data_IF_849729982360
#
_entry.id   IF_849729982360
#
_cell.length_a   1.000
_cell.length_b   1.000
_cell.length_c   1.000
_cell.angle_alpha   90.00
_cell.angle_beta   90.00
_cell.angle_gamma   90.00
#
_symmetry.space_group_name_H-M   'P 1'
#
loop_
_entity.id
_entity.type
_entity.pdbx_description
1 polymer ?
#
# COMPACT_ATOMS: atom_id res chain seq x y z
N UNK A 1 21.93 -19.88 -12.99
CA UNK A 1 22.18 -18.32 -12.59
C UNK A 1 23.48 -17.97 -11.80
N UNK A 2 24.19 -17.40 -12.10
CA UNK A 2 25.44 -17.31 -10.80
C UNK A 2 24.69 -16.71 -9.78
N UNK A 3 25.48 -17.23 -7.80
CA UNK A 3 25.12 -17.12 -6.97
C UNK A 3 24.75 -15.39 -6.69
N UNK A 4 26.01 -14.82 -7.27
CA UNK A 4 25.94 -13.34 -7.50
C UNK A 4 24.62 -12.65 -7.90
N UNK A 5 23.67 -13.11 -8.50
CA UNK A 5 22.30 -12.06 -8.82
C UNK A 5 21.35 -12.98 -8.39
N UNK A 6 21.49 -14.55 -7.54
CA UNK A 6 20.34 -14.70 -6.65
C UNK A 6 20.15 -13.99 -5.64
N UNK A 7 21.07 -13.88 -5.20
CA UNK A 7 21.02 -13.12 -3.58
C UNK A 7 20.47 -11.71 -3.54
N UNK A 8 20.53 -10.56 -4.53
CA UNK A 8 20.20 -9.64 -4.71
C UNK A 8 18.41 -9.74 -5.08
N UNK A 9 18.46 -10.32 -5.87
CA UNK A 9 17.50 -11.02 -6.36
C UNK A 9 16.14 -11.09 -5.56
N UNK A 10 16.88 -11.95 -4.76
CA UNK A 10 16.18 -12.36 -3.54
C UNK A 10 15.71 -10.86 -2.21
N UNK A 11 16.96 -10.68 -2.19
CA UNK A 11 16.91 -9.36 -1.03
C UNK A 11 15.55 -8.05 -1.82
N UNK A 12 15.87 -8.02 -3.14
CA UNK A 12 14.84 -7.29 -4.06
C UNK A 12 13.68 -7.83 -3.78
N UNK A 13 13.56 -9.07 -3.90
CA UNK A 13 11.89 -9.65 -3.49
C UNK A 13 11.43 -9.91 -1.54
N UNK A 14 12.44 -9.50 -1.15
CA UNK A 14 12.25 -9.15 0.52
C UNK A 14 11.70 -8.22 1.10
N UNK A 15 12.39 -7.26 0.36
CA UNK A 15 12.43 -5.84 -0.07
C UNK A 15 10.78 -5.54 -0.91
N UNK A 16 10.54 -6.15 -1.35
CA UNK A 16 9.21 -6.15 -2.36
C UNK A 16 7.91 -6.79 -1.40
N UNK A 17 8.33 -8.19 -0.57
CA UNK A 17 7.46 -8.43 0.38
C UNK A 17 7.18 -7.67 1.44
N UNK A 18 7.87 -6.94 2.07
CA UNK A 18 8.21 -5.80 2.59
C UNK A 18 7.45 -4.69 2.10
N UNK A 19 7.36 -4.71 0.83
CA UNK A 19 6.42 -2.91 -0.26
C UNK A 19 5.10 -3.42 -0.67
N UNK A 20 5.03 -4.79 -0.05
CA UNK A 20 3.55 -4.92 -0.53
C UNK A 20 2.92 -3.67 0.73
N UNK A 21 2.72 -2.92 0.11
CA UNK A 21 2.18 -2.29 1.20
C UNK A 21 0.76 -2.61 1.76
N UNK A 22 1.06 -1.83 3.92
CA UNK A 22 -0.33 -1.92 3.87
C UNK A 22 -1.06 -0.70 3.54
N UNK A 23 -1.75 -1.04 2.37
CA UNK A 23 -2.27 -0.38 1.22
C UNK A 23 -3.93 -0.90 1.56
N UNK A 24 -3.60 -1.76 2.41
CA UNK A 24 -5.12 -1.93 3.64
C UNK A 24 -4.64 -0.98 4.82
N UNK A 25 -3.90 0.09 4.76
CA UNK A 25 -4.51 1.22 5.29
C UNK A 25 -6.14 1.77 4.82
N UNK A 26 -6.87 0.56 5.88
CA UNK A 26 -8.56 1.22 5.32
C UNK A 26 -8.75 2.43 5.67
N UNK A 27 -9.03 3.11 4.50
CA UNK A 27 -9.40 4.60 4.96
C UNK A 27 -9.77 4.66 6.48
N UNK A 28 -9.28 5.19 7.52
CA UNK A 28 -10.43 5.41 8.97
C UNK A 28 -11.64 5.64 8.75
N UNK A 29 -12.34 4.64 8.65
CA UNK A 29 -13.97 4.77 8.37
C UNK A 29 -14.07 4.58 9.87
N UNK A 30 -14.28 6.19 10.52
CA UNK A 30 -15.62 5.80 11.81
C UNK A 30 -16.89 5.31 11.44
N UNK A 31 -16.65 4.01 12.78
CA UNK A 31 -17.37 3.01 12.23
C UNK A 31 -18.99 3.83 12.96
N UNK A 32 -19.75 3.81 12.52
CA UNK A 32 -20.85 4.80 13.50
C UNK A 32 -21.93 4.08 12.77
N UNK A 33 -22.73 3.55 14.20
CA UNK A 33 -24.16 2.56 14.33
C UNK A 33 -24.59 3.71 14.94
N UNK A 34 -26.08 3.72 14.18
CA UNK A 34 -27.11 4.90 14.17
C UNK A 34 -28.42 4.21 14.99
N UNK A 35 -28.70 5.39 15.70
CA UNK A 35 -30.16 4.99 16.60
C UNK A 35 -30.63 4.03 15.93
N UNK A 36 -31.17 2.83 16.68
CA UNK A 36 -32.14 1.92 16.58
C UNK A 36 -31.59 1.04 15.01
N UNK A 37 -30.07 0.80 15.12
CA UNK A 37 -29.18 -0.34 14.25
C UNK A 37 -29.12 -1.78 15.06
N UNK A 38 -29.52 -2.62 14.77
CA UNK A 38 -29.10 -3.94 15.30
C UNK A 38 -28.38 -4.61 14.11
N UNK A 39 -26.59 -4.72 15.12
CA UNK A 39 -25.49 -5.51 14.31
C UNK A 39 -25.91 -6.70 15.47
N UNK A 40 -25.67 -8.01 14.61
CA UNK A 40 -25.43 -8.97 14.95
C UNK A 40 -24.19 -9.69 14.72
N UNK A 41 -23.03 -9.37 15.00
CA UNK A 41 -22.02 -9.98 14.24
C UNK A 41 -21.02 -9.04 14.95
N UNK A 42 -19.69 -10.00 15.04
CA UNK A 42 -18.66 -9.02 16.10
C UNK A 42 -17.88 -7.71 15.09
N UNK A 43 -17.64 -6.38 15.87
CA UNK A 43 -17.20 -5.65 15.14
C UNK A 43 -15.70 -5.12 15.69
N UNK A 44 -14.60 -5.45 14.44
CA UNK A 44 -13.66 -5.02 14.56
C UNK A 44 -13.43 -3.58 13.49
N UNK A 45 -12.72 -2.41 14.82
CA UNK A 45 -12.51 -1.06 13.83
C UNK A 45 -10.90 -1.23 13.85
N UNK A 46 -10.06 -0.34 12.61
CA UNK A 46 -8.74 -0.41 13.16
C UNK A 46 -8.44 1.09 11.97
N UNK A 47 -7.71 1.21 13.16
CA UNK A 47 -7.24 2.78 12.68
C UNK A 47 -8.39 4.00 12.69
N UNK A 48 -9.32 4.07 13.73
CA UNK A 48 -10.62 4.77 13.59
C UNK A 48 -11.41 4.27 14.66
N UNK A 49 -12.15 5.52 14.75
CA UNK A 49 -13.07 6.17 15.93
C UNK A 49 -14.68 4.71 15.90
N UNK A 50 -15.08 4.70 17.31
CA UNK A 50 -16.58 3.96 17.14
C UNK A 50 -17.32 4.26 17.76
N UNK A 51 -18.59 4.90 17.05
CA UNK A 51 -19.65 5.63 17.63
C UNK A 51 -20.54 4.53 17.34
N UNK A 52 -21.29 4.50 18.74
CA UNK A 52 -22.85 3.62 18.89
C UNK A 52 -23.69 4.42 19.63
N UNK A 53 -24.45 4.94 19.06
CA UNK A 53 -25.71 5.91 19.49
C UNK A 53 -26.66 5.50 20.53
N UNK A 54 -27.54 6.12 21.34
CA UNK A 54 -28.45 5.68 21.95
C UNK A 54 -29.42 4.82 20.85
N UNK A 55 -29.85 4.26 21.83
CA UNK A 55 -30.72 2.57 21.21
C UNK A 55 -30.55 1.68 20.20
N UNK A 56 -28.68 1.47 20.10
CA UNK A 56 -28.06 0.93 19.12
C UNK A 56 -27.87 -0.28 19.82
N UNK A 57 -27.62 -1.75 19.79
CA UNK A 57 -27.87 -2.60 19.74
C UNK A 57 -26.48 -3.61 18.58
N UNK A 58 -25.30 -3.99 19.67
CA UNK A 58 -24.60 -5.20 18.97
C UNK A 58 -24.46 -6.39 19.65
N UNK A 59 -24.73 -7.58 19.20
CA UNK A 59 -24.85 -8.72 19.19
C UNK A 59 -23.54 -8.99 19.25
N UNK A 60 -22.56 -9.19 19.41
CA UNK A 60 -21.19 -9.27 19.23
C UNK A 60 -19.79 -8.91 20.45
N UNK A 61 -18.78 -9.06 19.99
CA UNK A 61 -17.69 -8.75 20.60
C UNK A 61 -17.27 -7.60 19.36
N UNK A 62 -17.04 -6.69 20.64
CA UNK A 62 -16.56 -5.55 19.73
C UNK A 62 -15.14 -5.00 20.00
N UNK A 63 -13.95 -4.78 19.07
CA UNK A 63 -12.78 -4.71 18.93
C UNK A 63 -12.24 -3.33 18.59
N UNK A 64 -11.55 -2.32 19.32
CA UNK A 64 -11.02 -1.14 18.53
C UNK A 64 -9.53 -1.57 18.75
N UNK A 65 -8.96 -0.92 17.29
CA UNK A 65 -7.52 -1.07 17.51
C UNK A 65 -7.18 0.64 17.53
N UNK A 66 -6.40 1.38 17.78
CA UNK A 66 -6.07 2.55 17.61
C UNK A 66 -7.06 3.46 17.38
N UNK A 67 -8.05 3.73 17.89
CA UNK A 67 -9.11 4.73 17.98
C UNK A 67 -9.98 4.65 19.46
N UNK A 68 -10.85 5.65 19.07
CA UNK A 68 -11.05 5.75 20.46
C UNK A 68 -13.42 5.41 19.92
N UNK A 69 -13.68 5.12 21.17
CA UNK A 69 -15.50 4.48 21.27
C UNK A 69 -15.98 4.89 21.77
N UNK A 70 -16.74 5.63 21.65
CA UNK A 70 -18.38 6.89 22.07
C UNK A 70 -19.35 5.96 22.02
N UNK A 71 -20.01 5.11 23.25
CA UNK A 71 -20.81 3.87 23.53
C UNK A 71 -21.93 4.63 24.23
N UNK A 72 -23.10 5.36 23.64
CA UNK A 72 -24.68 5.55 24.38
C UNK A 72 -25.22 4.26 24.44
N UNK A 73 -25.06 3.24 23.77
CA UNK A 73 -26.14 2.08 22.84
C UNK A 73 -25.94 1.08 23.94
N UNK A 74 -26.26 -0.08 23.69
CA UNK A 74 -25.97 -1.59 24.60
C UNK A 74 -25.05 -2.43 23.15
N UNK A 75 -23.86 -2.91 24.42
CA UNK A 75 -23.26 -4.30 23.92
C UNK A 75 -23.27 -5.11 24.54
N UNK A 76 -24.19 -6.18 23.70
CA UNK A 76 -24.05 -8.08 24.01
C UNK A 76 -23.31 -8.59 23.78
N UNK A 77 -22.05 -8.27 24.47
CA UNK A 77 -20.35 -8.90 24.37
C UNK A 77 -19.19 -8.40 24.60
N UNK A 78 -18.16 -8.05 24.55
CA UNK A 78 -16.99 -8.28 25.27
C UNK A 78 -16.42 -6.76 24.50
N UNK A 79 -16.03 -5.70 24.77
CA UNK A 79 -15.68 -4.81 25.03
C UNK A 79 -13.92 -4.64 24.72
N UNK A 80 -12.91 -4.37 24.10
CA UNK A 80 -11.75 -4.39 23.97
C UNK A 80 -11.14 -3.03 22.68
N UNK A 81 -10.35 -2.48 23.83
CA UNK A 81 -10.04 -1.42 23.07
C UNK A 81 -8.02 -1.41 23.09
N UNK A 82 -7.72 -1.12 22.11
CA UNK A 82 -6.28 -1.22 21.85
C UNK A 82 -5.79 -0.14 22.09
N UNK A 83 -5.08 0.78 22.47
CA UNK A 83 -4.24 2.30 22.04
C UNK A 83 -5.77 3.00 22.20
N UNK A 84 -6.81 3.62 22.98
CA UNK A 84 -7.48 4.60 22.95
C UNK A 84 -8.40 4.67 23.79
N UNK A 85 -9.06 5.28 24.24
CA UNK A 85 -10.05 5.91 25.12
C UNK A 85 -11.34 5.31 24.80
N UNK A 86 -12.11 5.10 25.91
CA UNK A 86 -13.42 4.99 26.00
C UNK A 86 -14.49 5.89 26.90
N UNK A 87 -15.36 6.35 25.93
CA UNK A 87 -16.34 7.35 26.54
C UNK A 87 -17.49 6.70 26.67
N UNK A 88 -18.30 6.65 27.81
CA UNK A 88 -19.68 6.21 27.58
C UNK A 88 -20.41 6.84 28.53
N UNK A 89 -21.49 7.08 27.74
CA UNK A 89 -22.96 7.77 28.02
C UNK A 89 -23.67 7.52 29.03
N UNK A 90 -24.83 8.09 29.20
CA UNK A 90 -25.72 7.83 29.93
C UNK A 90 -26.49 6.14 29.67
N UNK A 91 -26.63 5.96 28.64
CA UNK A 91 -27.29 4.92 28.33
C UNK A 91 -26.47 3.45 28.03
N UNK A 92 -25.09 4.20 28.10
CA UNK A 92 -24.19 2.57 27.37
C UNK A 92 -24.10 1.46 28.73
N UNK A 93 -24.30 0.58 28.07
CA UNK A 93 -24.48 -0.93 28.76
C UNK A 93 -23.59 -1.82 28.20
N UNK A 94 -22.54 -2.57 28.97
CA UNK A 94 -21.93 -3.74 28.11
C UNK A 94 -22.00 -4.71 28.90
N UNK A 95 -22.64 -5.57 28.78
CA UNK A 95 -22.58 -6.71 28.91
C UNK A 95 -21.87 -8.03 29.46
N UNK A 96 -20.47 -8.13 28.68
CA UNK A 96 -19.75 -8.65 28.54
C UNK A 96 -18.31 -8.38 29.60
N UNK A 97 -16.79 -8.67 29.16
CA UNK A 97 -16.08 -8.20 29.45
C UNK A 97 -15.26 -6.87 28.99
N UNK A 98 -14.91 -6.04 29.45
CA UNK A 98 -14.66 -4.24 28.90
C UNK A 98 -13.11 -4.32 29.89
N UNK A 99 -12.16 -4.42 28.09
CA UNK A 99 -10.92 -4.15 28.71
C UNK A 99 -10.04 -3.36 28.12
N UNK A 100 -9.46 -2.47 28.68
CA UNK A 100 -8.59 -1.39 27.40
C UNK A 100 -7.07 -1.50 28.31
N UNK A 101 -6.20 -1.49 26.98
CA UNK A 101 -4.98 -1.59 26.98
C UNK A 101 -4.46 -0.26 25.96
N UNK A 102 -3.62 0.14 27.17
CA UNK A 102 -3.04 1.69 27.14
C UNK A 102 -4.62 2.40 26.71
N UNK A 103 -5.36 2.72 27.26
CA UNK A 103 -6.19 3.46 27.44
C UNK A 103 -6.96 3.74 29.02
N UNK A 104 -7.84 5.02 28.74
CA UNK A 104 -8.60 5.25 29.98
C UNK A 104 -9.93 5.26 29.83
N UNK A 105 -10.69 5.26 30.78
CA UNK A 105 -12.31 5.07 30.70
C UNK A 105 -12.91 6.51 31.07
N UNK A 106 -13.71 7.39 30.13
CA UNK A 106 -14.06 8.42 30.69
C UNK A 106 -15.44 7.79 30.90
N UNK A 107 -16.37 8.42 31.93
CA UNK A 107 -17.70 8.05 32.30
C UNK A 107 -18.16 9.44 33.17
N UNK A 108 -19.53 9.88 32.42
CA UNK A 108 -20.83 10.55 33.29
C UNK A 108 -21.18 9.11 34.21
N UNK A 109 -21.49 8.02 34.27
CA UNK A 109 -22.14 7.25 34.65
C UNK A 109 -21.27 5.68 34.90
N UNK A 110 -21.75 4.90 35.80
CA UNK A 110 -20.71 4.00 36.20
C UNK A 110 -20.84 2.75 34.90
N UNK A 111 -20.38 2.69 33.79
CA UNK A 111 -19.17 1.43 33.39
C UNK A 111 -18.70 0.55 34.41
N UNK A 112 -19.72 0.09 35.33
CA UNK A 112 -18.76 -0.71 36.40
C UNK A 112 -18.32 -1.64 36.37
N UNK A 113 -17.40 -2.08 35.20
CA UNK A 113 -16.35 -3.16 34.72
C UNK A 113 -16.00 -2.79 33.79
N UNK A 114 -15.05 -2.14 33.51
CA UNK A 114 -14.04 -1.97 32.43
C UNK A 114 -12.67 -1.86 33.07
N UNK A 115 -11.86 -2.97 32.90
CA UNK A 115 -10.48 -2.61 33.26
C UNK A 115 -9.75 -1.81 32.43
N UNK A 116 -9.14 -1.05 32.87
CA UNK A 116 -7.91 -0.20 32.14
C UNK A 116 -6.68 -0.54 32.31
N UNK A 117 -5.88 -1.55 31.50
CA UNK A 117 -4.74 -2.11 31.99
C UNK A 117 -3.48 -1.01 31.36
N UNK A 118 -3.47 0.53 32.01
CA UNK A 118 -2.50 1.47 31.06
C UNK A 118 -0.87 0.96 31.49
N UNK A 119 -0.51 -0.26 32.62
CA UNK A 119 1.12 -0.25 32.64
C UNK A 119 0.80 -1.76 33.28
N UNK A 120 1.84 -2.56 32.61
CA UNK A 120 2.05 -4.08 32.87
C UNK A 120 2.98 -3.62 33.98
N UNK A 121 2.58 -3.66 35.15
CA UNK A 121 3.18 -3.39 36.77
C UNK A 121 4.40 -4.73 36.35
N UNK A 122 5.49 -4.08 36.64
CA UNK A 122 6.74 -5.08 37.57
C UNK A 122 6.54 -4.83 38.53
N UNK A 123 6.33 -5.59 39.78
CA UNK A 123 6.33 -5.41 40.92
C UNK A 123 7.87 -4.64 41.58
N UNK A 124 7.29 -3.83 41.72
CA UNK A 124 8.37 -2.80 42.37
C UNK A 124 8.28 -3.09 43.87
N UNK A 125 8.89 -3.99 43.97
CA UNK A 125 8.91 -4.29 45.78
C UNK A 125 10.91 -3.83 45.91
N UNK A 126 10.81 -2.89 45.31
CA UNK A 126 12.53 -2.02 45.18
C UNK A 126 11.94 -0.59 45.65
N UNK A 127 11.07 -0.15 45.72
CA UNK A 127 10.77 1.43 46.14
C UNK A 127 10.55 1.19 47.25
N UNK A 128 10.06 0.48 48.57
CA UNK A 128 9.31 0.40 49.76
C UNK A 128 10.24 1.35 50.87
N UNK A 129 11.38 2.36 50.13
CA UNK A 129 11.80 2.90 51.47
C UNK A 129 12.08 4.84 51.16
N UNK A 130 11.09 5.40 51.15
CA UNK A 130 10.67 6.63 51.53
C UNK A 130 9.74 6.50 52.68
N UNK A 131 10.11 7.51 53.67
CA UNK A 131 9.77 7.43 55.09
C UNK A 131 8.29 8.49 54.66
N UNK A 132 7.81 7.47 55.30
CA UNK A 132 6.19 8.61 56.01
C UNK A 132 5.86 9.81 55.29
N UNK A 133 5.26 10.03 54.60
CA UNK A 133 4.15 11.42 54.42
C UNK A 133 3.38 11.76 55.50
N UNK A 134 3.26 12.27 56.75
CA UNK A 134 2.53 12.84 57.69
C UNK A 134 0.57 12.78 56.98
N UNK A 135 0.06 12.36 57.93
CA UNK A 135 -1.03 11.91 57.87
C UNK A 135 -2.10 13.69 57.75
N UNK A 136 -2.43 13.27 56.49
CA UNK A 136 -3.29 14.98 56.07
C UNK A 136 -4.70 15.24 57.25
N UNK A 137 -4.69 16.11 57.85
CA UNK A 137 -6.58 16.40 58.73
C UNK A 137 -7.28 16.63 58.26
N UNK A 138 -8.24 15.76 58.83
CA UNK A 138 -9.58 15.83 58.68
C UNK A 138 -10.64 16.98 58.01
N UNK A 139 -10.78 17.03 56.66
CA UNK A 139 -11.53 18.38 56.04
C UNK A 139 -12.68 18.47 56.61
N UNK A 140 -13.18 19.52 57.32
CA UNK A 140 -14.90 19.09 57.57
C UNK A 140 -15.70 18.88 56.73
N UNK A 141 -16.60 18.61 57.02
CA UNK A 141 -18.02 17.79 55.85
C UNK A 141 -18.62 19.13 55.16
N UNK A 142 -18.48 19.18 54.01
CA UNK A 142 -18.93 20.30 53.03
C UNK A 142 -20.75 19.97 52.96
N UNK A 143 -21.27 20.87 53.63
CA UNK A 143 -23.09 20.92 54.12
C UNK A 143 -23.41 20.84 52.38
N UNK A 144 -24.36 19.70 51.97
CA UNK A 144 -25.49 19.04 51.47
C UNK A 144 -25.96 20.68 50.66
N UNK A 145 -25.17 20.91 49.05
CA UNK A 145 -25.67 22.07 48.48
C UNK A 145 -27.29 21.70 48.08
N UNK A 146 -28.27 22.97 47.76
CA UNK A 146 -29.60 22.60 47.07
C UNK A 146 -29.40 22.25 45.53
N UNK A 147 -30.24 21.00 45.41
CA UNK A 147 -30.49 20.52 43.90
C UNK A 147 -30.70 21.50 42.81
N UNK A 148 -29.90 21.91 42.01
CA UNK A 148 -30.10 22.93 41.15
C UNK A 148 -30.82 22.45 40.27
N UNK A 149 -31.99 23.29 39.84
CA UNK A 149 -33.10 23.00 38.65
C UNK A 149 -32.73 22.72 37.78
N UNK A 150 -32.89 21.41 36.88
CA UNK A 150 -32.30 20.84 35.44
C UNK A 150 -32.40 21.98 34.24
N UNK A 151 -31.42 22.36 34.14
CA UNK A 151 -31.22 23.26 32.65
C UNK A 151 -31.85 22.38 31.06
N UNK A 152 -32.74 22.62 30.67
CA UNK A 152 -33.00 21.76 29.44
C UNK A 152 -32.17 22.02 28.78
N UNK A 153 -32.53 20.53 28.07
CA UNK A 153 -31.37 19.96 26.96
C UNK A 153 -31.28 21.12 25.73
N UNK A 154 -29.77 21.25 25.76
CA UNK A 154 -29.97 22.31 24.43
C UNK A 154 -29.57 20.73 23.02
N UNK A 155 -30.15 20.88 22.16
CA UNK A 155 -29.87 19.78 21.21
C UNK A 155 -28.44 19.86 20.18
N UNK A 156 -27.97 18.75 20.76
CA UNK A 156 -26.20 18.67 20.32
C UNK A 156 -26.14 19.23 18.90
N UNK A 157 -25.15 20.23 19.06
CA UNK A 157 -24.26 20.36 17.75
C UNK A 157 -23.92 19.24 17.36
N UNK A 158 -24.00 19.26 15.75
CA UNK A 158 -23.56 17.91 14.91
C UNK A 158 -21.69 18.56 15.13
N UNK A 159 -21.16 17.37 15.55
CA UNK A 159 -19.68 17.54 16.04
C UNK A 159 -19.01 17.31 14.55
N UNK A 160 -19.04 18.46 14.07
CA UNK A 160 -18.29 18.90 12.38
C UNK A 160 -16.33 18.14 13.19
N UNK A 161 -16.16 17.39 12.40
CA UNK A 161 -14.86 16.83 12.83
C UNK A 161 -13.47 18.20 12.91
N UNK A 162 -12.66 18.48 14.10
CA UNK A 162 -12.18 19.90 13.73
C UNK A 162 -10.96 20.17 12.83
N UNK A 163 -10.33 20.82 12.41
CA UNK A 163 -9.30 21.03 11.57
C UNK A 163 -8.05 20.51 11.77
N UNK A 164 -8.10 20.15 13.40
CA UNK A 164 -6.78 19.96 13.69
C UNK A 164 -6.59 17.83 13.07
N UNK A 165 -7.48 17.70 13.12
CA UNK A 165 -7.43 16.37 12.77
C UNK A 165 -6.73 16.58 11.34
N UNK A 166 -7.51 17.09 10.64
CA UNK A 166 -6.66 16.72 8.98
C UNK A 166 -5.27 17.18 9.09
N UNK A 167 -4.63 18.20 10.17
CA UNK A 167 -3.59 19.05 9.64
C UNK A 167 -2.52 17.95 10.51
N UNK A 168 -2.86 17.02 11.69
CA UNK A 168 -2.13 16.34 12.31
C UNK A 168 -1.83 15.30 11.22
N UNK A 169 -2.21 14.47 10.44
CA UNK A 169 -2.35 13.86 9.19
C UNK A 169 -1.67 14.63 8.02
N UNK A 170 -1.29 15.72 7.99
CA UNK A 170 -0.66 16.59 7.34
C UNK A 170 1.00 16.43 7.07
N UNK A 171 1.22 16.56 8.09
CA UNK A 171 3.15 16.39 7.91
C UNK A 171 3.48 14.58 8.10
N UNK A 172 2.74 13.60 8.72
CA UNK A 172 2.91 12.21 8.55
C UNK A 172 2.38 12.12 6.95
N UNK A 173 1.38 12.41 6.42
CA UNK A 173 1.02 12.47 4.87
C UNK A 173 2.97 12.98 3.96
N UNK A 174 3.49 14.40 4.65
CA UNK A 174 4.57 14.64 3.83
C UNK A 174 5.86 14.11 3.98
N UNK A 175 5.99 13.29 5.16
CA UNK A 175 7.30 12.53 5.17
C UNK A 175 6.91 11.12 4.89
N UNK A 176 5.79 10.40 4.98
CA UNK A 176 5.47 9.43 4.15
C UNK A 176 5.31 9.51 2.69
N UNK A 177 5.06 10.77 2.12
CA UNK A 177 5.48 10.59 0.37
C UNK A 177 7.04 11.02 0.12
N UNK A 178 7.81 11.37 0.97
CA UNK A 178 9.07 11.82 0.99
C UNK A 178 9.95 10.43 1.18
N UNK A 179 9.60 9.63 2.29
CA UNK A 179 10.16 8.32 2.38
C UNK A 179 9.57 7.93 1.28
N UNK A 180 8.30 7.30 0.83
CA UNK A 180 8.48 6.27 -0.67
C UNK A 180 9.03 7.22 -1.82
N UNK A 181 9.52 8.08 -1.98
CA UNK A 181 9.98 8.57 -3.44
C UNK A 181 11.82 8.55 -3.23
N UNK A 182 12.04 8.35 -1.67
CA UNK A 182 13.39 8.07 -1.48
C UNK A 182 14.07 6.60 -1.61
N UNK A 183 12.78 5.21 -1.17
CA UNK A 183 12.92 4.44 -1.30
C UNK A 183 12.66 3.70 -2.69
N UNK A 184 11.99 4.49 -3.84
CA UNK A 184 11.73 4.23 -5.31
C UNK A 184 13.24 4.85 -5.68
N UNK A 185 13.51 6.02 -5.80
CA UNK A 185 14.84 6.16 -6.25
C UNK A 185 15.93 5.33 -5.72
N UNK A 186 15.90 4.77 -4.18
CA UNK A 186 17.23 3.70 -4.50
C UNK A 186 16.60 2.35 -4.62
N UNK A 187 15.41 2.22 -4.91
CA UNK A 187 15.57 0.66 -5.41
C UNK A 187 15.76 1.38 -7.12
N UNK A 188 14.99 2.18 -8.11
CA UNK A 188 16.21 2.67 -9.23
C UNK A 188 16.95 2.73 -9.29
N UNK A 189 18.22 3.30 -7.74
CA UNK A 189 19.68 3.03 -8.33
C UNK A 189 19.50 1.82 -8.04
N UNK A 190 19.74 0.39 -7.60
CA UNK A 190 20.05 -0.85 -7.47
C UNK A 190 19.53 -1.70 -8.57
N UNK A 191 18.70 -1.31 -9.55
CA UNK A 191 18.30 -1.89 -10.24
C UNK A 191 18.92 -0.91 -11.59
N UNK A 192 19.20 -0.08 -11.74
CA UNK A 192 20.41 0.51 -12.84
C UNK A 192 21.30 0.13 -12.52
N UNK A 193 22.37 -0.59 -11.36
CA UNK A 193 23.49 -0.91 -10.89
C UNK A 193 23.65 -2.34 -11.18
N UNK A 194 22.45 -2.89 -10.66
CA UNK A 194 22.32 -4.59 -11.48
C UNK A 194 22.48 -5.02 -12.74
N UNK A 195 21.67 -4.15 -13.21
CA UNK A 195 20.86 -4.55 -14.49
C UNK A 195 21.16 -3.54 -15.14
N UNK A 196 22.15 -2.68 -16.10
CA UNK A 196 22.49 -1.31 -16.62
C UNK A 196 22.14 -1.59 -17.95
N UNK A 197 22.48 -2.82 -18.43
CA UNK A 197 22.03 -3.06 -20.31
C UNK A 197 20.42 -3.43 -20.64
N UNK A 198 20.04 -3.96 -19.20
CA UNK A 198 18.72 -4.58 -19.89
C UNK A 198 17.89 -3.01 -19.52
N UNK A 199 18.34 -2.28 -18.79
CA UNK A 199 17.27 -0.94 -18.23
C UNK A 199 17.81 -0.07 -19.27
N UNK A 200 18.72 -0.14 -20.31
CA UNK A 200 18.59 0.57 -21.39
C UNK A 200 17.72 -0.02 -23.08
N UNK A 201 18.01 -1.24 -22.85
CA UNK A 201 16.73 -1.44 -24.10
C UNK A 201 15.45 -1.26 -23.49
N UNK A 202 14.97 -1.17 -22.34
CA UNK A 202 13.64 -1.20 -21.95
C UNK A 202 13.14 0.42 -22.28
N UNK A 203 14.39 1.51 -21.81
CA UNK A 203 14.03 2.74 -21.82
C UNK A 203 14.09 3.39 -23.54
N UNK A 204 14.71 2.85 -24.08
CA UNK A 204 15.13 2.98 -25.76
C UNK A 204 13.77 2.67 -26.06
N UNK A 205 12.99 1.41 -25.40
CA UNK A 205 12.04 0.86 -26.28
C UNK A 205 10.37 2.06 -25.72
N UNK A 206 10.75 2.30 -24.62
CA UNK A 206 9.70 2.92 -24.29
C UNK A 206 9.73 4.22 -24.98
N UNK A 207 10.94 5.24 -25.11
CA UNK A 207 10.93 6.59 -26.25
C UNK A 207 10.47 6.42 -27.28
N UNK A 208 11.70 5.18 -28.12
CA UNK A 208 11.36 5.35 -29.60
C UNK A 208 9.84 4.77 -29.71
N UNK A 209 9.05 3.92 -29.47
CA UNK A 209 7.73 3.71 -29.64
C UNK A 209 7.11 3.47 -28.57
N UNK A 210 6.20 4.42 -28.03
CA UNK A 210 5.69 4.96 -26.69
C UNK A 210 4.10 4.78 -26.93
N UNK A 211 3.87 4.73 -28.29
CA UNK A 211 2.09 3.87 -28.55
C UNK A 211 2.06 2.78 -28.53
N UNK A 212 3.00 1.98 -29.19
CA UNK A 212 3.26 0.98 -29.24
C UNK A 212 3.43 0.04 -28.20
N UNK A 213 4.42 0.75 -27.37
CA UNK A 213 4.79 0.24 -25.82
C UNK A 213 3.30 0.45 -25.10
N UNK A 214 2.47 1.48 -25.13
CA UNK A 214 1.36 1.95 -24.33
C UNK A 214 0.52 0.45 -24.38
N UNK A 215 0.01 0.72 -25.94
CA UNK A 215 -0.94 -0.61 -26.33
C UNK A 215 -0.38 -1.85 -26.10
N UNK A 216 0.67 -2.34 -26.05
CA UNK A 216 1.00 -3.32 -25.71
C UNK A 216 1.18 -3.80 -23.82
N UNK A 217 1.51 -2.73 -23.46
CA UNK A 217 1.10 -2.36 -22.44
C UNK A 217 -0.20 -2.97 -21.11
N UNK A 218 -1.00 -2.11 -22.28
CA UNK A 218 -2.40 -2.06 -21.65
C UNK A 218 -2.81 -3.34 -21.91
N UNK A 219 -2.36 -4.11 -23.07
CA UNK A 219 -2.97 -5.50 -23.20
C UNK A 219 -2.22 -6.94 -22.64
N UNK A 220 -1.00 -6.12 -21.57
CA UNK A 220 -0.72 -6.95 -21.18
C UNK A 220 -1.48 -6.87 -19.34
N UNK A 221 -1.25 -5.76 -19.17
CA UNK A 221 -1.95 -5.20 -17.89
C UNK A 221 -3.77 -6.06 -17.68
N UNK A 222 -4.08 -6.37 -18.91
CA UNK A 222 -5.77 -7.25 -18.96
C UNK A 222 -5.56 -8.38 -19.14
N UNK A 223 -4.77 -9.08 -20.62
CA UNK A 223 -4.43 -10.57 -20.58
C UNK A 223 -4.28 -11.31 -19.54
N UNK A 224 -2.55 -10.59 -18.53
CA UNK A 224 -2.06 -11.46 -17.55
C UNK A 224 -3.00 -11.64 -16.70
N UNK A 225 -3.80 -10.39 -16.00
CA UNK A 225 -4.72 -10.62 -15.03
C UNK A 225 -6.00 -11.63 -15.45
N UNK A 226 -6.54 -11.53 -16.12
CA UNK A 226 -7.43 -12.31 -17.31
C UNK A 226 -7.46 -13.89 -17.33
N UNK A 227 -6.21 -14.09 -17.72
CA UNK A 227 -4.77 -15.59 -17.37
C UNK A 227 -5.21 -15.97 -16.16
N UNK A 228 -4.96 -15.44 -15.02
CA UNK A 228 -4.93 -15.95 -14.01
C UNK A 228 -5.98 -16.07 -13.44
N UNK A 229 -7.62 -15.51 -13.68
CA UNK A 229 -8.30 -15.41 -13.38
C UNK A 229 -9.10 -16.82 -13.74
N UNK A 230 -8.87 -16.79 -15.42
CA UNK A 230 -9.01 -18.17 -16.23
C UNK A 230 -8.30 -19.71 -15.56
N UNK A 231 -7.17 -19.38 -14.97
CA UNK A 231 -6.21 -20.53 -14.62
C UNK A 231 -7.13 -21.09 -13.23
N UNK A 232 -7.31 -20.25 -12.16
CA UNK A 232 -7.64 -20.61 -10.82
C UNK A 232 -8.67 -21.79 -10.61
N UNK A 233 -9.76 -21.86 -11.82
CA UNK A 233 -10.79 -22.98 -11.95
C UNK A 233 -9.95 -24.04 -12.35
N UNK A 234 -8.85 -24.10 -13.43
CA UNK A 234 -8.29 -25.24 -13.68
C UNK A 234 -7.49 -25.94 -12.86
N UNK A 235 -6.57 -24.61 -11.93
CA UNK A 235 -5.97 -24.77 -11.07
C UNK A 235 -6.35 -25.75 -10.07
N UNK A 236 -7.89 -25.65 -9.66
CA UNK A 236 -8.43 -26.13 -8.60
C UNK A 236 -9.02 -27.63 -9.11
N UNK A 237 -8.97 -27.61 -10.31
CA UNK A 237 -9.65 -28.51 -10.49
C UNK A 237 -8.32 -29.92 -10.73
N UNK A 238 -7.32 -29.34 -11.27
CA UNK A 238 -5.95 -29.94 -11.32
C UNK A 238 -5.64 -30.72 -9.79
N UNK A 239 -5.69 -29.67 -8.62
CA UNK A 239 -5.55 -29.82 -7.16
C UNK A 239 -6.29 -31.01 -6.79
N UNK A 240 -7.47 -31.17 -7.32
CA UNK A 240 -8.27 -32.33 -6.89
C UNK A 240 -8.05 -33.62 -7.51
N UNK A 241 -7.34 -33.58 -9.04
CA UNK A 241 -7.11 -34.53 -9.80
C UNK A 241 -5.40 -35.17 -9.37
N UNK A 242 -5.57 -34.42 -8.03
CA UNK A 242 -3.54 -34.78 -7.86
C UNK A 242 -2.17 -34.54 -8.34
N UNK A 243 -2.94 -33.98 -9.62
CA UNK A 243 -1.72 -33.38 -10.82
C UNK A 243 -1.40 -31.87 -10.57
N UNK A 244 -2.13 -31.42 -9.58
CA UNK A 244 -2.31 -30.08 -8.81
C UNK A 244 -1.64 -28.93 -8.68
N UNK A 245 -0.29 -29.47 -8.33
CA UNK A 245 1.13 -28.74 -8.21
C UNK A 245 1.63 -27.73 -9.18
N UNK A 246 1.33 -28.57 -10.51
CA UNK A 246 1.84 -27.81 -11.66
C UNK A 246 1.33 -26.33 -11.81
N UNK A 247 0.28 -26.35 -11.55
CA UNK A 247 -0.95 -24.92 -11.92
C UNK A 247 -0.22 -24.25 -11.15
N UNK A 248 0.35 -23.92 -9.62
CA UNK A 248 0.07 -23.30 -8.66
C UNK A 248 1.88 -22.29 -9.36
N UNK A 249 2.87 -22.85 -9.54
CA UNK A 249 4.05 -22.26 -10.01
C UNK A 249 4.09 -21.24 -11.05
N UNK A 250 3.64 -22.23 -11.96
CA UNK A 250 3.38 -21.26 -13.26
C UNK A 250 2.23 -19.95 -13.26
N UNK A 251 1.21 -20.15 -12.14
CA UNK A 251 0.30 -18.84 -11.40
C UNK A 251 1.58 -17.95 -11.14
N UNK A 252 2.05 -18.59 -9.86
CA UNK A 252 3.27 -17.95 -9.01
C UNK A 252 3.98 -16.82 -9.68
N UNK A 253 4.77 -17.79 -10.89
CA UNK A 253 5.70 -17.37 -12.00
C UNK A 253 5.33 -16.26 -13.08
N UNK A 254 3.53 -16.00 -13.66
CA UNK A 254 2.88 -14.81 -14.36
C UNK A 254 2.88 -13.54 -13.43
N UNK A 255 2.35 -14.04 -11.99
CA UNK A 255 2.20 -12.78 -11.08
C UNK A 255 3.30 -12.35 -10.58
N UNK A 256 4.44 -12.89 -10.27
CA UNK A 256 5.93 -12.71 -10.23
C UNK A 256 6.46 -11.67 -11.03
N UNK A 257 6.06 -12.57 -12.88
CA UNK A 257 6.81 -11.72 -14.13
C UNK A 257 5.87 -10.32 -13.88
N UNK A 258 4.19 -10.23 -13.92
CA UNK A 258 3.90 -8.69 -14.16
C UNK A 258 4.08 -7.56 -13.16
N UNK A 259 4.55 -8.01 -11.95
CA UNK A 259 5.16 -7.44 -10.32
C UNK A 259 6.53 -6.59 -10.52
N UNK A 260 7.12 -7.70 -11.13
CA UNK A 260 8.74 -6.90 -11.64
C UNK A 260 8.68 -6.44 -12.87
N UNK A 261 7.71 -6.68 -13.70
CA UNK A 261 7.29 -6.18 -15.03
C UNK A 261 7.05 -4.78 -15.20
N UNK A 262 6.09 -4.44 -14.02
CA UNK A 262 5.40 -3.15 -13.51
C UNK A 262 6.69 -2.60 -12.59
N UNK A 263 6.95 -2.86 -11.86
CA UNK A 263 8.24 -2.17 -11.61
C UNK A 263 9.39 -1.59 -12.54
N UNK A 264 10.04 -2.51 -13.31
CA UNK A 264 10.94 -2.52 -14.54
C UNK A 264 10.32 -1.15 -15.05
N UNK A 265 9.25 -1.30 -15.48
CA UNK A 265 8.45 0.05 -15.98
C UNK A 265 8.56 1.19 -15.83
N UNK A 266 8.24 0.66 -14.56
CA UNK A 266 8.22 2.34 -14.09
C UNK A 266 9.37 3.10 -13.48
N UNK A 267 10.02 2.03 -13.55
CA UNK A 267 12.06 2.82 -12.84
C UNK A 267 12.49 2.58 -14.64
N UNK A 268 12.05 2.44 -15.54
CA UNK A 268 12.37 2.31 -16.79
C UNK A 268 11.85 4.04 -17.49
N UNK A 269 10.66 4.20 -17.53
CA UNK A 269 9.57 5.61 -17.70
C UNK A 269 10.36 6.69 -16.12
N UNK A 270 10.61 6.04 -15.01
CA UNK A 270 11.40 7.25 -14.39
C UNK A 270 12.64 7.84 -15.03
N UNK A 271 13.88 6.81 -15.11
CA UNK A 271 14.99 6.86 -15.75
C UNK A 271 14.28 7.78 -16.75
N UNK A 272 13.99 7.64 -17.86
CA UNK A 272 13.73 8.49 -18.82
C UNK A 272 13.39 10.08 -18.31
N UNK A 273 12.86 10.52 -17.44
CA UNK A 273 12.76 11.74 -16.76
C UNK A 273 13.81 12.22 -16.17
N UNK A 274 14.57 11.32 -15.56
CA UNK A 274 15.88 11.86 -14.64
C UNK A 274 17.24 12.09 -15.79
N UNK A 275 17.23 11.23 -16.85
CA UNK A 275 18.11 11.40 -18.15
C UNK A 275 17.52 12.97 -18.87
N UNK A 276 16.59 12.97 -19.25
CA UNK A 276 16.09 14.71 -19.57
C UNK A 276 16.51 15.91 -18.77
N UNK A 277 16.29 15.85 -17.48
CA UNK A 277 16.15 16.44 -16.26
C UNK A 277 17.70 16.81 -16.00
N UNK A 278 18.55 16.10 -15.22
CA UNK A 278 20.00 15.66 -15.10
C UNK A 278 20.76 15.43 -15.43
N UNK A 279 20.46 14.62 -17.04
CA UNK A 279 21.52 14.07 -17.56
C UNK A 279 22.69 15.44 -18.28
N UNK A 280 22.55 16.53 -18.13
CA UNK A 280 23.38 17.86 -18.41
C UNK A 280 24.74 17.73 -17.72
N UNK A 281 24.73 16.71 -16.42
CA UNK A 281 26.05 16.62 -15.76
C UNK A 281 27.30 16.42 -16.27
N UNK A 282 28.09 17.23 -15.99
CA UNK A 282 29.86 17.00 -16.87
C UNK A 282 30.59 16.22 -16.34
N UNK A 283 30.07 15.00 -15.42
CA UNK A 283 31.14 13.85 -15.06
C UNK A 283 30.68 12.34 -14.78
N UNK A 284 31.01 11.83 -15.32
CA UNK A 284 31.12 10.32 -15.29
C UNK A 284 31.40 9.79 -16.30
N UNK A 285 31.96 8.45 -16.04
CA UNK A 285 31.94 7.63 -17.60
C UNK A 285 30.37 6.96 -17.59
N UNK A 286 30.00 6.48 -18.93
CA UNK A 286 28.51 6.22 -19.55
C UNK A 286 28.01 5.19 -18.77
N UNK A 287 28.47 4.73 -17.92
CA UNK A 287 27.67 3.60 -16.56
C UNK A 287 27.03 4.68 -15.52
N UNK A 288 27.94 5.55 -15.15
CA UNK A 288 27.42 6.29 -13.77
C UNK A 288 26.09 7.52 -13.83
N UNK A 289 26.26 7.86 -15.43
CA UNK A 289 25.13 8.48 -15.22
C UNK A 289 23.56 7.62 -15.63
N UNK A 290 23.86 6.58 -16.03
CA UNK A 290 22.63 5.76 -15.95
C UNK A 290 22.13 5.51 -14.89
N UNK A 291 23.09 4.97 -13.77
CA UNK A 291 22.63 4.57 -12.13
C UNK A 291 22.01 5.62 -11.27
N UNK A 292 22.67 7.12 -11.65
CA UNK A 292 22.00 8.29 -11.03
C UNK A 292 20.90 8.70 -11.62
N UNK A 293 20.95 8.37 -13.05
CA UNK A 293 19.49 9.01 -13.91
C UNK A 293 18.41 8.42 -13.41
N UNK A 294 18.78 6.96 -12.86
CA UNK A 294 17.69 6.07 -12.76
C UNK A 294 17.15 6.32 -11.27
N UNK A 295 18.00 6.36 -10.36
CA UNK A 295 17.62 6.92 -9.50
C UNK A 295 16.95 8.20 -8.78
N UNK A 296 17.17 8.96 -9.67
CA UNK A 296 16.84 10.77 -9.51
C UNK A 296 15.76 10.61 -10.29
N UNK A 297 15.57 10.02 -11.40
CA UNK A 297 14.36 9.83 -11.98
C UNK A 297 13.27 9.56 -11.55
N UNK A 298 13.38 7.97 -10.69
CA UNK A 298 12.02 7.59 -9.78
C UNK A 298 11.72 7.94 -9.42
N UNK A 299 12.75 8.60 -7.84
CA UNK A 299 12.03 9.26 -6.82
C UNK A 299 11.28 10.82 -7.22
N UNK A 300 11.72 11.17 -8.18
CA UNK A 300 11.46 12.72 -9.07
C UNK A 300 9.54 12.05 -9.52
N UNK A 301 9.80 11.07 -10.22
CA UNK A 301 8.39 10.56 -11.10
C UNK A 301 7.44 10.50 -10.02
N UNK A 302 8.05 9.07 -8.83
CA UNK A 302 6.99 8.86 -7.86
C UNK A 302 6.36 10.44 -6.67
N UNK A 303 7.28 10.87 -6.57
CA UNK A 303 7.12 12.37 -5.94
C UNK A 303 5.95 13.31 -6.77
N UNK A 304 6.84 13.31 -8.26
CA UNK A 304 5.49 14.14 -8.69
C UNK A 304 3.85 13.49 -8.85
N UNK A 305 3.93 11.70 -8.72
CA UNK A 305 2.61 11.35 -8.99
C UNK A 305 2.05 11.44 -7.92
N UNK A 306 2.56 10.98 -6.56
CA UNK A 306 2.27 11.53 -5.34
C UNK A 306 1.31 12.48 -4.66
N UNK A 307 2.53 13.89 -5.20
CA UNK A 307 1.77 15.03 -4.83
C UNK A 307 0.74 15.58 -5.98
N UNK A 308 0.58 14.76 -7.03
CA UNK A 308 -0.56 14.99 -7.89
C UNK A 308 -1.71 13.98 -7.36
N UNK A 309 -1.52 13.76 -7.30
CA UNK A 309 -2.58 12.33 -6.02
C UNK A 309 -3.28 13.26 -5.11
N UNK A 310 -2.04 14.03 -3.89
CA UNK A 310 -2.57 14.81 -3.16
C UNK A 310 -3.92 15.74 -3.53
N UNK A 311 -3.16 16.82 -4.30
CA UNK A 311 -3.42 17.98 -4.65
C UNK A 311 -5.11 17.54 -5.81
N UNK A 312 -4.98 16.66 -6.26
CA UNK A 312 -6.07 16.24 -6.87
C UNK A 312 -7.26 15.76 -6.52
N UNK A 313 -7.03 15.05 -5.56
CA UNK A 313 -7.55 13.66 -5.03
C UNK A 313 -8.23 12.50 -5.39
N UNK A 314 -6.46 12.29 -5.75
CA UNK A 314 -6.17 10.92 -6.25
C UNK A 314 -6.58 10.93 -7.63
N UNK A 315 -7.68 11.36 -7.98
CA UNK A 315 -7.73 11.31 -9.80
C UNK A 315 -6.32 11.39 -10.62
N UNK A 316 -6.11 12.96 -10.64
CA UNK A 316 -5.26 13.21 -11.92
C UNK A 316 -3.87 12.19 -11.87
N UNK A 317 -3.36 12.40 -9.90
CA UNK A 317 -2.13 11.32 -9.94
C UNK A 317 -2.23 9.82 -10.52
N UNK A 318 -3.31 9.14 -10.37
CA UNK A 318 -3.49 7.97 -10.58
C UNK A 318 -4.07 7.73 -12.28
N UNK A 319 -4.39 8.87 -13.23
CA UNK A 319 -4.21 8.38 -14.41
C UNK A 319 -3.07 8.91 -14.72
N UNK A 320 -2.21 9.49 -14.29
CA UNK A 320 -0.81 9.84 -14.86
C UNK A 320 -0.19 8.02 -14.48
N UNK A 321 -0.33 7.58 -12.90
CA UNK A 321 0.35 6.65 -12.88
C UNK A 321 -0.41 5.18 -13.69
N UNK A 322 -1.30 5.22 -14.19
CA UNK A 322 -1.57 4.44 -15.03
C UNK A 322 -1.03 4.54 -16.66
N UNK A 323 -1.11 5.85 -17.27
CA UNK A 323 -0.48 5.69 -17.98
C UNK A 323 1.07 5.05 -18.51
N UNK A 324 1.48 5.56 -17.37
CA UNK A 324 3.35 5.53 -17.08
C UNK A 324 3.33 3.98 -16.73
N UNK A 325 2.12 3.27 -16.30
CA UNK A 325 2.43 2.02 -15.88
C UNK A 325 2.35 1.40 -17.28
N UNK A 326 1.29 1.63 -18.18
CA UNK A 326 1.53 0.60 -19.34
C UNK A 326 2.06 1.17 -20.52
N UNK A 327 2.99 1.88 -20.13
CA UNK A 327 4.25 2.36 -20.97
C UNK A 327 5.41 1.90 -20.78
N UNK A 328 5.08 1.81 -19.06
CA UNK A 328 6.42 1.03 -18.90
C UNK A 328 6.09 -0.41 -19.25
N UNK A 329 5.41 -1.36 -18.91
CA UNK A 329 5.07 -2.97 -18.38
C UNK A 329 5.13 -3.27 -19.78
N UNK A 330 4.50 -2.40 -20.91
CA UNK A 330 4.51 -2.96 -22.35
C UNK A 330 5.95 -2.70 -23.10
N UNK A 331 7.01 -1.52 -22.59
CA UNK A 331 8.14 -1.89 -22.77
C UNK A 331 9.21 -2.94 -22.31
N UNK A 332 8.77 -3.45 -20.94
CA UNK A 332 9.62 -4.99 -20.22
C UNK A 332 8.90 -6.15 -21.28
N UNK A 333 7.49 -6.05 -21.77
CA UNK A 333 6.85 -7.04 -22.10
C UNK A 333 7.69 -7.17 -23.80
N UNK A 334 7.55 -5.84 -24.87
CA UNK A 334 8.57 -5.92 -26.02
C UNK A 334 9.56 -6.48 -25.71
N UNK A 335 10.83 -5.84 -24.61
CA UNK A 335 12.29 -6.49 -24.67
C UNK A 335 12.40 -7.73 -23.95
N UNK A 336 11.15 -8.36 -23.82
CA UNK A 336 11.19 -9.30 -22.67
C UNK A 336 12.25 -9.38 -21.72
N UNK A 337 11.75 -8.28 -20.44
CA UNK A 337 12.61 -7.87 -19.36
C UNK A 337 14.40 -7.24 -19.45
N UNK A 338 14.18 -6.58 -21.01
CA UNK A 338 15.23 -6.28 -21.43
C UNK A 338 16.68 -7.27 -21.98
N UNK A 339 16.20 -8.16 -22.27
CA UNK A 339 16.87 -9.21 -22.84
C UNK A 339 16.96 -9.46 -24.13
N UNK A 340 16.35 -8.70 -25.02
CA UNK A 340 15.98 -8.65 -26.32
C UNK A 340 16.19 -7.61 -27.01
N UNK A 341 16.54 -6.78 -27.87
CA UNK A 341 16.64 -5.32 -28.74
C UNK A 341 15.44 -5.66 -29.73
N UNK A 342 14.88 -4.01 -29.11
CA UNK A 342 13.76 -4.24 -30.12
C UNK A 342 13.85 -2.78 -30.77
N UNK A 343 13.46 -2.76 -31.61
CA UNK A 343 12.57 -3.51 -32.74
C UNK A 343 13.75 -4.54 -33.26
N UNK A 344 13.40 -5.47 -33.37
CA UNK A 344 14.62 -6.56 -33.97
C UNK A 344 14.50 -6.29 -35.78
N UNK A 345 16.29 -5.31 -35.10
CA UNK A 345 17.47 -5.18 -36.45
C UNK A 345 17.35 -6.48 -36.99
N UNK A 346 16.97 -6.59 -38.64
CA UNK A 346 17.20 -7.93 -39.35
C UNK A 346 18.77 -8.24 -38.64
N UNK A 347 19.38 -9.20 -38.16
CA UNK A 347 20.97 -9.25 -38.06
C UNK A 347 20.98 -9.12 -39.56
N UNK A 348 22.63 -8.14 -39.93
CA UNK A 348 23.01 -8.30 -41.28
C UNK A 348 23.78 -10.39 -41.57
N UNK A 349 23.28 -10.58 -42.60
CA UNK A 349 23.56 -11.80 -42.75
C UNK A 349 25.12 -11.79 -42.42
N UNK A 350 25.89 -12.56 -41.39
CA UNK A 350 27.55 -12.76 -41.73
C UNK A 350 27.85 -12.56 -42.55
N UNK A 351 29.02 -12.36 -42.40
CA UNK A 351 29.98 -11.96 -43.66
C UNK A 351 30.57 -13.53 -44.35
N UNK A 352 29.73 -13.93 -44.60
CA UNK A 352 30.01 -15.35 -45.32
C UNK A 352 28.42 -16.09 -46.06
N UNK A 353 27.32 -15.41 -45.72
CA UNK A 353 26.31 -15.41 -46.19
C UNK A 353 25.94 -14.49 -47.05
N UNK A 354 26.59 -14.49 -48.91
CA UNK A 354 26.10 -14.07 -49.68
C UNK A 354 24.52 -14.91 -49.85
N UNK A 355 23.91 -13.79 -50.41
CA UNK A 355 22.17 -14.77 -51.25
C UNK A 355 22.61 -16.05 -51.48
N UNK A 356 22.02 -17.36 -51.01
CA UNK A 356 22.18 -18.76 -51.51
C UNK A 356 21.83 -18.60 -52.80
N UNK A 357 22.65 -18.69 -53.59
CA UNK A 357 22.42 -18.22 -55.23
C UNK A 357 21.38 -19.09 -55.76
N UNK A 358 20.93 -19.93 -54.75
CA UNK A 358 19.81 -20.91 -55.32
C UNK A 358 18.01 -20.95 -54.93
N UNK A 359 18.02 -19.83 -53.54
CA UNK A 359 16.73 -19.15 -53.40
C UNK A 359 16.75 -17.83 -54.10
N UNK A 360 18.30 -16.97 -54.65
CA UNK A 360 17.49 -16.10 -56.24
C UNK A 360 17.24 -16.23 -57.16
N UNK A 361 18.00 -17.83 -57.65
CA UNK A 361 17.36 -18.48 -58.66
C UNK A 361 16.27 -19.00 -58.92
N UNK A 362 15.86 -19.37 -57.57
CA UNK A 362 14.37 -19.49 -57.60
C UNK A 362 13.23 -18.89 -57.19
N UNK A 363 14.01 -17.83 -57.09
CA UNK A 363 12.80 -16.45 -56.82
C UNK A 363 12.76 -15.58 -58.62
N UNK A 364 14.10 -15.87 -59.07
CA UNK A 364 14.14 -14.98 -60.72
C UNK A 364 13.11 -16.40 -61.50
N UNK A 365 13.05 -17.74 -61.73
CA UNK A 365 12.85 -18.94 -62.26
C UNK A 365 11.21 -18.38 -62.21
N UNK A 366 10.49 -17.96 -61.01
CA UNK A 366 9.00 -17.60 -60.65
C UNK A 366 8.48 -16.06 -61.32
N UNK A 367 9.04 -15.07 -61.78
CA UNK A 367 8.92 -13.92 -62.49
C UNK A 367 8.53 -14.73 -64.00
N UNK A 368 7.28 -13.86 -64.34
CA UNK A 368 7.04 -14.30 -65.73
C UNK A 368 8.55 -13.06 -66.88
N UNK A 369 8.65 -13.82 -67.70
CA UNK A 369 9.50 -13.17 -68.72
C UNK A 369 8.71 -12.10 -68.84
N UNK A 370 9.80 -10.85 -68.89
CA UNK A 370 8.73 -9.52 -69.21
C UNK A 370 8.90 -9.46 -71.13
N UNK A 371 7.85 -9.21 -71.37
CA UNK A 371 7.11 -9.09 -72.63
C UNK A 371 7.41 -7.88 -73.45
#
# INVERSE_FOLDING_TARGET
MKRRVLIPFVLALLIMAALVPATFAAPSFDTIIDENEVVNNDVVVFDGDLVIRDGAIVNGDVTVFNGDALVDGQINGSLALFNGDVVAGPGAVVTGECVLLNGGVSTESPLSGCTAVQSFDFDQDWLNEIPGVPAMPELPAVPEMPAVPAVPEIPVAPIIPSPESRFRNGTAVFFGILSSSLLFGLLGLLAGAIMPNQLRQIVTTARDKSMVSGAAGALTAVAVPSLIILLIPVSILLIFVCIGLLGFPIMFLLAMGLVAGGFLGWIAVGTWLGMRLFGRGKGGNGGDHIIRSAALGTALLTFIVQLLGVISFGIAGGLMAVVVSFIGLGAVALTQFGLKPYPRRPQPSAPGNTPDAGKVDAVLGTLPPEI
#
